data_IF_470824798523
#
_entry.id   IF_470824798523
#
_cell.length_a   1.000
_cell.length_b   1.000
_cell.length_c   1.000
_cell.angle_alpha   90.00
_cell.angle_beta   90.00
_cell.angle_gamma   90.00
#
_symmetry.space_group_name_H-M   'P 1'
#
loop_
_entity.id
_entity.type
_entity.pdbx_description
1 polymer ?
#
# COMPACT_ATOMS: atom_id res chain seq x y z
N UNK A 1 23.08 12.08 2.24
CA UNK A 1 24.40 11.54 2.31
C UNK A 1 25.12 13.28 1.44
N UNK A 2 25.06 14.15 1.41
CA UNK A 2 25.73 15.00 0.09
C UNK A 2 26.76 15.82 1.55
N UNK A 3 25.34 16.26 2.89
CA UNK A 3 26.43 17.25 3.78
C UNK A 3 27.31 16.53 4.91
N UNK A 4 27.88 15.35 4.70
CA UNK A 4 28.82 14.71 5.43
C UNK A 4 30.26 14.92 5.11
N UNK A 5 30.42 14.91 3.49
CA UNK A 5 31.97 15.00 2.67
C UNK A 5 32.39 16.22 2.89
N UNK A 6 31.61 17.68 3.00
CA UNK A 6 32.69 18.71 3.43
C UNK A 6 33.05 18.96 4.64
N UNK A 7 32.39 17.90 5.73
CA UNK A 7 33.23 18.52 7.01
C UNK A 7 34.18 18.35 7.49
N UNK A 8 35.20 16.69 6.44
CA UNK A 8 36.18 15.85 7.40
C UNK A 8 37.43 15.87 6.50
N UNK A 9 37.59 17.58 5.29
CA UNK A 9 38.94 18.06 5.02
C UNK A 9 39.53 18.87 5.43
N UNK A 10 38.99 19.54 6.82
CA UNK A 10 39.28 20.69 7.35
C UNK A 10 40.06 20.64 8.84
N UNK A 11 40.57 19.58 8.93
CA UNK A 11 41.05 19.14 10.53
C UNK A 11 42.21 18.20 10.51
N UNK A 12 43.50 18.70 9.80
CA UNK A 12 44.81 18.37 10.09
C UNK A 12 45.80 19.41 9.57
N UNK A 13 45.68 20.51 9.57
CA UNK A 13 47.23 21.20 10.17
C UNK A 13 47.80 22.07 10.62
N UNK A 14 47.82 21.34 12.13
CA UNK A 14 48.43 22.71 13.34
C UNK A 14 49.92 21.54 14.01
N UNK A 15 50.83 21.93 13.57
CA UNK A 15 52.26 21.95 14.27
C UNK A 15 53.44 22.27 13.29
N UNK A 16 54.18 23.20 13.21
CA UNK A 16 55.59 23.39 13.66
C UNK A 16 56.14 24.88 13.15
N UNK A 17 57.01 25.33 14.28
CA UNK A 17 57.29 26.16 14.44
C UNK A 17 58.39 27.14 14.01
N UNK A 18 58.68 27.89 14.08
CA UNK A 18 59.45 29.18 13.47
C UNK A 18 60.98 28.80 12.57
N UNK A 19 61.25 29.07 11.20
CA UNK A 19 62.13 30.86 11.36
C UNK A 19 62.46 30.35 9.80
N UNK A 20 62.78 31.13 9.11
CA UNK A 20 63.76 32.04 7.94
C UNK A 20 63.28 31.45 6.34
N UNK A 21 62.80 32.21 6.21
CA UNK A 21 63.23 32.56 4.39
C UNK A 21 62.35 31.91 3.59
N UNK A 22 61.16 31.95 2.89
CA UNK A 22 60.72 31.38 1.43
C UNK A 22 59.99 32.47 1.07
N UNK A 23 60.45 33.48 -0.09
CA UNK A 23 59.97 33.58 -1.12
C UNK A 23 59.03 32.91 -2.24
N UNK A 24 59.53 31.72 -2.34
CA UNK A 24 59.22 30.39 -2.50
C UNK A 24 58.04 29.64 -2.23
N UNK A 25 57.86 29.33 -1.03
CA UNK A 25 57.47 28.91 -0.48
C UNK A 25 55.40 29.77 -0.42
N UNK A 26 55.50 30.93 -0.86
CA UNK A 26 54.25 31.70 -1.17
C UNK A 26 54.11 31.40 -2.24
N UNK A 27 54.84 31.56 -3.13
CA UNK A 27 54.52 31.20 -5.13
C UNK A 27 54.30 29.41 -5.33
N UNK A 28 54.94 28.40 -4.48
CA UNK A 28 54.59 27.05 -4.46
C UNK A 28 52.90 26.81 -3.94
N UNK A 29 52.76 27.45 -2.62
CA UNK A 29 51.50 27.66 -2.03
C UNK A 29 50.34 28.43 -3.18
N UNK A 30 50.94 29.40 -3.71
CA UNK A 30 49.82 30.02 -4.53
C UNK A 30 49.55 29.07 -5.76
N UNK A 31 50.41 28.25 -6.67
CA UNK A 31 50.49 27.23 -7.71
C UNK A 31 49.30 25.81 -6.95
N UNK A 32 49.90 25.59 -5.87
CA UNK A 32 49.22 24.52 -5.28
C UNK A 32 47.50 24.82 -4.75
N UNK A 33 47.04 26.16 -4.45
CA UNK A 33 45.58 26.76 -4.30
C UNK A 33 45.16 26.41 -6.11
N UNK A 34 45.99 27.40 -6.72
CA UNK A 34 45.50 27.38 -8.21
C UNK A 34 45.13 26.02 -8.58
N UNK A 35 46.22 24.88 -8.32
CA UNK A 35 45.90 23.32 -9.31
C UNK A 35 44.58 22.76 -8.77
N UNK A 36 44.39 23.13 -7.08
CA UNK A 36 43.51 22.50 -6.66
C UNK A 36 42.15 23.14 -7.20
N UNK A 37 42.16 24.89 -7.16
CA UNK A 37 40.51 25.12 -7.50
C UNK A 37 40.70 25.06 -9.08
N UNK A 38 41.43 24.69 -9.75
CA UNK A 38 41.31 23.90 -11.65
C UNK A 38 41.35 22.99 -11.45
N UNK A 39 41.30 21.77 -10.45
CA UNK A 39 40.79 20.37 -9.99
C UNK A 39 39.03 20.68 -9.59
N UNK A 40 39.17 21.38 -8.18
CA UNK A 40 38.15 21.00 -8.03
C UNK A 40 36.60 22.15 -8.47
N UNK A 41 37.04 23.01 -9.80
CA UNK A 41 36.29 23.57 -10.62
C UNK A 41 35.13 22.87 -11.43
N UNK A 42 36.20 21.72 -11.73
CA UNK A 42 35.37 20.60 -12.28
C UNK A 42 34.34 19.93 -12.10
N UNK A 43 35.11 19.90 -10.53
CA UNK A 43 34.11 18.75 -9.67
C UNK A 43 33.11 19.66 -9.33
N UNK A 44 32.68 20.57 -8.43
CA UNK A 44 31.91 21.51 -8.21
C UNK A 44 30.73 21.78 -9.62
N UNK A 45 31.16 22.14 -10.89
CA UNK A 45 30.17 22.21 -11.77
C UNK A 45 29.69 20.47 -11.97
N UNK A 46 30.28 19.37 -12.17
CA UNK A 46 29.35 18.41 -12.22
C UNK A 46 28.51 18.20 -10.94
N UNK A 47 28.88 18.43 -9.52
CA UNK A 47 27.44 18.78 -8.71
C UNK A 47 26.57 19.31 -8.81
N UNK A 48 26.88 20.36 -9.25
CA UNK A 48 25.53 21.43 -9.37
C UNK A 48 24.69 20.69 -10.39
N UNK A 49 25.55 20.07 -11.51
CA UNK A 49 24.75 19.86 -13.04
C UNK A 49 24.19 18.27 -12.37
N UNK A 50 24.13 17.61 -11.34
CA UNK A 50 23.95 16.12 -11.10
C UNK A 50 22.40 16.96 -9.48
N UNK A 51 23.05 17.76 -9.36
CA UNK A 51 22.36 18.30 -8.25
C UNK A 51 20.71 19.28 -8.82
N UNK A 52 20.87 19.68 -9.87
CA UNK A 52 19.31 20.14 -10.71
C UNK A 52 18.86 18.91 -11.25
N UNK A 53 20.04 18.28 -12.12
CA UNK A 53 19.11 16.60 -12.94
C UNK A 53 18.63 16.12 -11.98
N UNK A 54 18.85 15.88 -10.67
CA UNK A 54 18.24 15.02 -9.69
C UNK A 54 16.73 15.86 -9.07
N UNK A 55 16.74 16.84 -8.66
CA UNK A 55 15.95 18.30 -8.63
C UNK A 55 15.10 18.28 -9.70
N UNK A 56 15.03 18.23 -10.97
CA UNK A 56 14.33 17.84 -11.78
C UNK A 56 13.59 16.91 -12.04
N UNK A 57 14.51 15.33 -12.21
CA UNK A 57 13.63 14.14 -12.25
C UNK A 57 12.63 13.97 -10.75
N UNK A 58 12.72 14.18 -9.61
CA UNK A 58 12.06 14.59 -8.06
C UNK A 58 10.93 15.29 -8.99
N UNK A 59 11.27 16.52 -9.26
CA UNK A 59 10.07 17.37 -9.75
C UNK A 59 8.55 16.82 -10.77
N UNK A 60 9.62 15.81 -11.85
CA UNK A 60 8.65 15.34 -12.55
C UNK A 60 7.83 13.82 -11.81
N UNK A 61 8.34 13.59 -11.01
CA UNK A 61 7.75 12.19 -10.29
C UNK A 61 6.75 12.64 -9.04
N UNK A 62 7.11 13.60 -8.57
CA UNK A 62 6.08 14.24 -7.69
C UNK A 62 4.63 14.51 -8.31
N UNK A 63 5.19 15.54 -9.54
CA UNK A 63 3.62 16.33 -10.61
C UNK A 63 3.04 14.55 -10.92
N UNK A 64 3.79 13.53 -11.18
CA UNK A 64 2.98 12.74 -11.87
C UNK A 64 2.42 11.71 -10.31
N UNK A 65 2.78 11.78 -9.47
CA UNK A 65 2.34 11.24 -7.95
C UNK A 65 1.09 12.00 -7.85
N UNK A 66 0.95 12.94 -7.54
CA UNK A 66 0.02 14.12 -7.62
C UNK A 66 -1.44 14.09 -8.73
N UNK A 67 -0.81 14.02 -9.74
CA UNK A 67 -2.05 13.65 -10.97
C UNK A 67 -2.58 12.11 -10.64
N UNK A 68 -1.60 11.52 -10.51
CA UNK A 68 -2.03 9.57 -10.39
C UNK A 68 -3.01 9.18 -8.96
N UNK A 69 -2.73 10.43 -7.75
CA UNK A 69 -3.96 10.30 -6.38
C UNK A 69 -4.94 11.39 -6.90
N UNK A 70 -4.93 12.72 -7.60
CA UNK A 70 -5.64 13.29 -8.36
C UNK A 70 -7.18 12.50 -9.09
N UNK A 71 -6.35 11.86 -10.25
CA UNK A 71 -7.34 10.61 -10.76
C UNK A 71 -7.93 9.61 -10.01
N UNK A 72 -7.22 8.91 -8.59
CA UNK A 72 -8.05 7.96 -8.34
C UNK A 72 -8.99 8.82 -7.28
N UNK A 73 -9.01 10.24 -6.44
CA UNK A 73 -9.54 10.75 -5.85
C UNK A 73 -10.58 10.74 -6.72
N UNK A 74 -10.72 11.42 -7.70
CA UNK A 74 -11.77 11.75 -8.76
C UNK A 74 -12.77 10.61 -9.05
N UNK A 75 -11.90 9.38 -9.02
CA UNK A 75 -12.50 8.38 -9.12
C UNK A 75 -13.45 7.98 -8.21
N UNK A 76 -12.88 7.76 -7.01
CA UNK A 76 -13.73 7.63 -5.81
C UNK A 76 -15.04 8.78 -5.40
N UNK A 77 -14.40 10.17 -5.47
CA UNK A 77 -15.96 11.09 -5.57
C UNK A 77 -16.97 10.82 -6.96
N UNK A 78 -16.15 10.34 -7.81
CA UNK A 78 -17.31 10.09 -8.97
C UNK A 78 -17.40 8.63 -8.93
N UNK A 79 -17.62 8.05 -7.95
CA UNK A 79 -18.52 6.85 -7.38
C UNK A 79 -19.78 7.50 -6.78
N UNK A 80 -20.63 8.73 -7.35
CA UNK A 80 -21.83 8.71 -6.68
C UNK A 80 -22.73 7.84 -7.56
N UNK A 81 -23.83 7.43 -6.41
CA UNK A 81 -25.63 7.29 -6.98
C UNK A 81 -25.94 6.64 -8.41
N UNK A 82 -24.71 5.78 -9.41
CA UNK A 82 -25.01 5.13 -10.63
C UNK A 82 -25.94 4.32 -10.26
N UNK A 83 -27.01 4.10 -10.25
CA UNK A 83 -27.64 2.82 -10.90
C UNK A 83 -27.00 2.58 -12.17
N UNK A 84 -26.86 0.77 -11.39
CA UNK A 84 -25.51 0.10 -12.69
C UNK A 84 -26.79 -0.83 -13.01
N UNK A 85 -27.12 0.07 -14.00
CA UNK A 85 -27.73 -0.98 -15.02
C UNK A 85 -26.70 -1.87 -15.54
N UNK A 86 -26.67 -3.44 -14.91
CA UNK A 86 -26.15 -4.25 -15.59
C UNK A 86 -26.92 -5.21 -16.87
N UNK A 87 -26.35 -4.20 -17.98
CA UNK A 87 -27.15 -4.79 -19.33
C UNK A 87 -26.65 -6.52 -19.26
N UNK A 88 -26.63 -7.43 -19.02
CA UNK A 88 -27.17 -8.42 -19.25
C UNK A 88 -26.08 -8.81 -20.57
N UNK A 89 -24.72 -8.78 -20.88
CA UNK A 89 -24.30 -9.00 -21.96
C UNK A 89 -23.77 -10.33 -22.46
N UNK A 90 -24.57 -10.81 -23.38
CA UNK A 90 -24.67 -12.48 -23.30
C UNK A 90 -23.40 -13.58 -23.24
N UNK A 91 -23.58 -14.63 -22.97
CA UNK A 91 -22.51 -16.14 -22.80
C UNK A 91 -21.95 -16.09 -24.56
N UNK A 92 -20.91 -16.21 -24.61
CA UNK A 92 -20.35 -16.84 -25.50
C UNK A 92 -20.17 -17.87 -25.21
N UNK A 93 -20.86 -19.39 -25.46
CA UNK A 93 -20.71 -20.52 -25.16
C UNK A 93 -19.57 -21.41 -25.85
N UNK A 94 -19.09 -21.62 -25.94
CA UNK A 94 -17.50 -22.28 -27.00
C UNK A 94 -18.32 -23.64 -26.42
N UNK A 95 -18.84 -24.16 -27.49
CA UNK A 95 -19.11 -25.56 -28.23
C UNK A 95 -18.05 -26.72 -28.12
N UNK A 96 -17.94 -27.29 -26.94
CA UNK A 96 -17.53 -28.63 -26.81
C UNK A 96 -18.29 -29.87 -27.22
N UNK A 97 -18.62 -30.38 -28.44
CA UNK A 97 -19.20 -31.90 -28.51
C UNK A 97 -18.54 -32.55 -28.09
N UNK A 98 -19.62 -33.66 -27.68
CA UNK A 98 -19.26 -35.08 -28.34
C UNK A 98 -20.20 -35.93 -29.19
N UNK A 99 -19.89 -36.60 -30.14
CA UNK A 99 -20.83 -36.84 -31.07
C UNK A 99 -21.74 -37.99 -30.71
N UNK A 100 -23.06 -38.18 -31.01
CA UNK A 100 -24.59 -38.63 -31.24
C UNK A 100 -24.17 -40.37 -31.42
N UNK A 101 -25.44 -40.87 -30.76
CA UNK A 101 -25.99 -42.46 -31.05
C UNK A 101 -26.34 -43.07 -30.24
N UNK A 102 -27.81 -42.78 -29.49
CA UNK A 102 -29.23 -43.36 -30.61
C UNK A 102 -30.19 -43.75 -29.21
N UNK A 103 -31.65 -43.18 -29.47
CA UNK A 103 -32.73 -43.41 -29.98
C UNK A 103 -34.11 -42.80 -29.24
N UNK A 104 -35.21 -42.93 -29.74
CA UNK A 104 -36.36 -42.34 -29.60
C UNK A 104 -37.05 -42.84 -29.04
N UNK A 105 -38.15 -42.00 -27.94
CA UNK A 105 -39.71 -41.96 -28.05
C UNK A 105 -40.13 -41.05 -27.33
N UNK A 106 -41.42 -40.45 -27.72
CA UNK A 106 -41.65 -39.29 -27.75
C UNK A 106 -42.83 -38.92 -26.20
N UNK A 107 -42.36 -37.68 -25.92
CA UNK A 107 -44.00 -36.82 -25.54
C UNK A 107 -44.40 -37.97 -23.94
N UNK A 108 -43.73 -36.71 -23.27
CA UNK A 108 -44.77 -36.92 -21.60
C UNK A 108 -44.51 -35.33 -21.14
N UNK A 109 -45.42 -34.13 -21.17
CA UNK A 109 -44.68 -33.00 -20.11
C UNK A 109 -44.51 -33.54 -18.79
N UNK A 110 -43.16 -33.28 -18.50
CA UNK A 110 -42.90 -33.49 -16.70
C UNK A 110 -43.03 -32.02 -16.27
N UNK A 111 -44.15 -31.98 -14.98
CA UNK A 111 -44.13 -31.36 -13.99
C UNK A 111 -42.78 -30.46 -14.05
N UNK A 112 -42.80 -29.23 -13.76
CA UNK A 112 -41.70 -28.28 -13.52
C UNK A 112 -41.46 -29.06 -12.29
N UNK A 113 -40.53 -29.49 -11.88
CA UNK A 113 -39.96 -29.76 -10.61
C UNK A 113 -39.58 -28.47 -9.74
N UNK A 114 -40.05 -28.99 -8.35
CA UNK A 114 -40.56 -27.55 -7.54
C UNK A 114 -38.38 -27.17 -7.03
N UNK A 115 -38.43 -26.04 -7.63
CA UNK A 115 -37.44 -25.89 -7.26
C UNK A 115 -36.80 -25.29 -5.84
N UNK A 116 -36.06 -25.81 -5.33
CA UNK A 116 -35.48 -26.66 -3.59
C UNK A 116 -35.86 -24.61 -3.48
N UNK A 117 -36.54 -24.61 -2.29
CA UNK A 117 -36.56 -23.33 -1.54
C UNK A 117 -34.96 -22.71 -1.48
N UNK A 118 -34.23 -21.88 -2.34
CA UNK A 118 -33.60 -20.96 -1.55
C UNK A 118 -33.62 -20.88 -0.31
N UNK A 119 -32.70 -21.22 0.08
CA UNK A 119 -32.15 -20.96 1.85
C UNK A 119 -32.69 -19.16 2.20
N UNK A 120 -33.73 -18.58 2.82
CA UNK A 120 -33.56 -17.67 3.14
C UNK A 120 -32.43 -16.45 3.57
N UNK A 121 -31.92 -15.79 2.46
CA UNK A 121 -30.41 -15.06 2.47
C UNK A 121 -31.18 -14.43 3.86
N UNK A 122 -29.83 -14.41 4.88
CA UNK A 122 -30.20 -13.96 6.25
C UNK A 122 -30.35 -12.44 5.67
N UNK A 123 -31.21 -11.69 6.53
CA UNK A 123 -31.13 -10.10 5.77
C UNK A 123 -30.78 -9.36 7.45
N UNK A 124 -29.63 -8.89 6.70
CA UNK A 124 -28.93 -7.85 7.29
C UNK A 124 -29.84 -6.68 7.91
N UNK A 125 -30.04 -6.10 9.38
CA UNK A 125 -30.59 -4.84 9.85
C UNK A 125 -30.01 -3.45 9.45
N UNK A 126 -30.30 -2.73 9.12
CA UNK A 126 -29.62 -1.40 9.17
C UNK A 126 -29.59 -1.01 10.66
N UNK A 127 -28.02 -0.02 10.36
CA UNK A 127 -27.25 0.00 11.61
C UNK A 127 -26.35 -1.30 12.42
N UNK A 128 -25.99 -2.21 11.38
CA UNK A 128 -25.29 -3.49 12.07
C UNK A 128 -23.83 -2.81 11.36
N UNK A 129 -23.48 -3.17 12.66
CA UNK A 129 -21.60 -3.16 12.20
C UNK A 129 -21.34 -4.70 11.84
N UNK A 130 -20.53 -4.35 10.72
CA UNK A 130 -20.01 -5.71 9.25
C UNK A 130 -18.65 -5.50 9.00
N UNK A 131 -18.24 -6.86 8.88
CA UNK A 131 -16.99 -6.55 8.18
C UNK A 131 -17.84 -6.94 6.65
N UNK A 132 -17.01 -6.02 5.94
CA UNK A 132 -17.09 -6.00 4.19
C UNK A 132 -16.39 -6.37 3.23
N UNK A 133 -16.44 -7.11 1.97
CA UNK A 133 -15.52 -7.22 1.49
C UNK A 133 -15.20 -6.19 0.51
N UNK A 134 -14.48 -5.04 0.08
CA UNK A 134 -14.25 -4.11 -0.71
C UNK A 134 -13.23 -4.76 -1.66
N UNK A 135 -13.86 -5.16 -2.78
CA UNK A 135 -12.84 -5.42 -4.26
C UNK A 135 -12.13 -4.53 -4.62
N UNK A 136 -12.26 -3.26 -4.63
CA UNK A 136 -11.51 -1.90 -5.35
C UNK A 136 -10.30 -1.71 -3.99
N UNK A 137 -10.21 -2.04 -3.14
CA UNK A 137 -9.31 -2.01 -1.87
C UNK A 137 -8.01 -2.64 -1.73
N UNK A 138 -6.60 -2.33 -1.03
CA UNK A 138 -5.83 -3.12 -1.17
C UNK A 138 -5.95 -3.63 0.21
N UNK A 139 -6.53 -3.39 1.05
CA UNK A 139 -6.87 -4.28 2.84
C UNK A 139 -7.81 -4.74 1.91
N UNK A 140 -8.56 -5.13 1.62
CA UNK A 140 -9.79 -6.41 1.20
C UNK A 140 -11.24 -6.08 2.03
N UNK A 141 -10.89 -6.45 3.23
CA UNK A 141 -11.54 -6.19 3.92
C UNK A 141 -11.80 -5.13 5.11
N UNK A 142 -12.91 -4.63 5.40
CA UNK A 142 -12.98 -3.77 5.89
C UNK A 142 -14.85 -3.47 7.28
N UNK A 143 -14.07 -3.00 8.42
CA UNK A 143 -15.71 -2.94 9.30
C UNK A 143 -16.19 -1.48 8.64
N UNK A 144 -17.62 -1.50 8.57
CA UNK A 144 -18.33 -0.45 7.86
C UNK A 144 -19.64 -0.99 9.08
N UNK A 145 -20.81 0.16 8.81
CA UNK A 145 -22.22 0.03 9.07
C UNK A 145 -23.36 -0.31 7.88
N UNK A 146 -24.22 -1.30 7.87
CA UNK A 146 -24.96 -1.41 6.84
C UNK A 146 -26.29 -0.05 6.97
N UNK A 147 -26.34 0.91 6.10
CA UNK A 147 -27.45 1.69 6.02
C UNK A 147 -28.53 1.35 5.65
N UNK A 148 -28.42 0.54 4.82
CA UNK A 148 -29.99 -0.07 4.46
C UNK A 148 -29.41 -1.60 2.83
N UNK A 149 -30.70 -2.23 3.01
CA UNK A 149 -30.62 -3.01 1.64
C UNK A 149 -31.62 -1.85 0.69
N UNK A 150 -30.93 -2.52 -0.74
CA UNK A 150 -31.76 -1.85 -1.97
C UNK A 150 -32.47 -3.10 -2.22
N UNK A 151 -33.61 -1.86 -2.56
CA UNK A 151 -34.91 -2.71 -3.07
C UNK A 151 -34.54 -4.21 -4.01
N UNK A 152 -35.27 -5.20 -3.85
CA UNK A 152 -35.24 -6.13 -4.82
C UNK A 152 -33.75 -6.78 -5.46
N UNK A 153 -32.82 -6.42 -4.60
CA UNK A 153 -31.75 -6.81 -5.02
C UNK A 153 -30.94 -7.68 -3.61
N UNK A 154 -29.94 -8.50 -3.85
CA UNK A 154 -29.26 -9.12 -2.85
C UNK A 154 -27.67 -8.13 -2.40
N UNK A 155 -28.01 -6.50 -2.51
CA UNK A 155 -27.45 -5.60 -2.02
C UNK A 155 -27.55 -4.69 -0.77
N UNK A 156 -26.54 -4.14 -0.53
CA UNK A 156 -26.31 -3.42 0.63
C UNK A 156 -25.48 -2.99 0.66
N UNK A 157 -26.25 -1.22 0.87
CA UNK A 157 -25.32 -0.08 0.84
C UNK A 157 -24.88 0.05 2.32
N UNK A 158 -23.53 0.18 1.83
CA UNK A 158 -22.46 0.15 3.63
C UNK A 158 -21.69 1.24 3.53
N UNK A 159 -21.50 1.55 4.59
CA UNK A 159 -20.81 2.92 4.94
C UNK A 159 -19.46 2.57 5.67
N UNK A 160 -18.11 2.81 5.00
CA UNK A 160 -17.13 2.89 5.75
C UNK A 160 -16.35 3.09 6.93
N UNK A 161 -16.17 2.36 8.01
CA UNK A 161 -16.08 3.02 9.35
C UNK A 161 -15.01 3.46 9.27
N UNK A 162 -13.80 3.73 8.79
CA UNK A 162 -12.96 4.58 8.17
C UNK A 162 -13.04 5.91 7.90
N UNK A 163 -14.02 5.68 6.85
CA UNK A 163 -14.51 6.43 5.39
C UNK A 163 -16.03 7.13 5.63
N UNK A 164 -16.27 7.21 6.88
CA UNK A 164 -17.88 7.97 6.80
C UNK A 164 -18.48 8.62 5.58
N UNK A 165 -17.45 9.39 4.46
CA UNK A 165 -18.30 9.91 3.20
C UNK A 165 -18.22 8.45 2.55
N UNK A 166 -17.58 7.49 2.77
CA UNK A 166 -17.49 6.76 1.33
C UNK A 166 -18.96 5.84 2.04
N UNK A 167 -20.27 5.56 1.14
CA UNK A 167 -20.94 4.41 1.00
C UNK A 167 -20.85 3.83 -0.01
N UNK A 168 -20.55 2.14 -0.34
CA UNK A 168 -20.67 1.47 -1.07
C UNK A 168 -21.42 0.53 -1.18
N UNK A 169 -21.93 -0.09 -2.28
CA UNK A 169 -22.76 -1.07 -2.53
C UNK A 169 -22.20 -2.30 -2.57
N UNK A 170 -22.63 -3.51 -1.67
CA UNK A 170 -21.97 -4.82 -1.67
C UNK A 170 -23.17 -5.96 -1.69
N UNK A 171 -22.91 -6.66 -2.76
CA UNK A 171 -23.52 -8.36 -2.36
C UNK A 171 -23.14 -8.49 -0.78
N UNK A 172 -24.71 -9.54 -0.46
CA UNK A 172 -24.71 -10.11 0.91
C UNK A 172 -23.54 -10.53 1.05
N UNK A 173 -22.97 -11.85 -0.18
CA UNK A 173 -22.25 -12.99 -0.17
C UNK A 173 -20.16 -12.11 0.83
N UNK A 174 -20.02 -11.22 0.31
CA UNK A 174 -19.66 -9.85 0.74
C UNK A 174 -19.30 -9.20 2.38
N UNK A 175 -20.36 -9.69 2.75
CA UNK A 175 -20.63 -8.82 4.24
C UNK A 175 -20.39 -9.96 5.13
N UNK A 176 -19.73 -9.94 6.28
CA UNK A 176 -19.56 -10.56 7.43
C UNK A 176 -20.35 -10.21 8.79
N UNK A 177 -21.12 -10.65 9.38
CA UNK A 177 -21.07 -10.34 10.80
C UNK A 177 -20.03 -10.77 11.91
N UNK A 178 -19.96 -10.30 13.13
CA UNK A 178 -19.02 -10.46 14.18
C UNK A 178 -19.23 -12.32 14.64
N UNK A 179 -20.91 -12.27 14.24
CA UNK A 179 -21.06 -13.86 14.43
C UNK A 179 -21.02 -15.22 13.30
N UNK A 180 -19.98 -14.54 12.66
CA UNK A 180 -19.72 -15.78 11.33
C UNK A 180 -18.79 -15.48 11.32
N UNK A 181 -17.97 -15.08 12.02
CA UNK A 181 -16.58 -15.17 11.81
C UNK A 181 -15.92 -16.63 12.98
N UNK A 182 -14.87 -17.37 12.67
CA UNK A 182 -14.91 -18.37 13.13
C UNK A 182 -13.11 -18.40 13.56
N UNK A 183 -13.02 -19.19 14.84
CA UNK A 183 -11.66 -19.80 15.12
C UNK A 183 -11.13 -20.81 14.40
N UNK A 184 -9.54 -20.08 13.83
CA UNK A 184 -9.02 -21.05 12.47
C UNK A 184 -9.54 -22.64 13.20
N UNK A 185 -9.44 -22.83 14.46
CA UNK A 185 -9.73 -24.94 14.91
C UNK A 185 -10.24 -25.63 14.29
N UNK A 186 -11.46 -24.07 14.36
CA UNK A 186 -12.81 -25.27 14.10
C UNK A 186 -13.07 -25.48 13.04
N UNK A 187 -12.32 -25.28 11.81
CA UNK A 187 -12.08 -25.27 10.06
C UNK A 187 -11.56 -26.19 10.17
N UNK A 188 -12.14 -26.93 8.95
CA UNK A 188 -11.57 -28.15 8.55
C UNK A 188 -10.28 -28.19 7.75
N UNK A 189 -9.10 -28.79 7.07
CA UNK A 189 -8.05 -28.52 6.50
C UNK A 189 -8.81 -28.16 4.98
N UNK A 190 -7.78 -27.71 4.22
CA UNK A 190 -8.36 -27.24 2.67
C UNK A 190 -9.78 -26.16 2.69
N UNK A 191 -10.03 -25.61 3.96
CA UNK A 191 -11.43 -24.71 3.64
C UNK A 191 -10.44 -23.09 3.40
N UNK A 192 -11.36 -22.38 2.46
CA UNK A 192 -10.87 -21.16 2.33
C UNK A 192 -11.00 -19.99 3.70
N UNK A 193 -10.56 -19.39 3.76
CA UNK A 193 -10.40 -17.83 5.13
C UNK A 193 -9.87 -16.97 4.35
N UNK A 194 -10.47 -15.88 5.03
CA UNK A 194 -9.61 -14.36 5.48
C UNK A 194 -9.06 -14.38 6.48
N UNK A 195 -7.67 -13.88 6.84
CA UNK A 195 -6.94 -14.11 7.53
C UNK A 195 -6.29 -11.96 7.70
N UNK A 196 -6.28 -11.79 8.41
CA UNK A 196 -5.78 -10.18 9.67
C UNK A 196 -4.44 -10.80 9.66
N UNK A 197 -3.33 -10.06 8.33
CA UNK A 197 -2.03 -9.64 8.66
C UNK A 197 -1.35 -8.93 8.86
N UNK A 198 -1.83 -8.71 10.73
CA UNK A 198 -1.63 -8.25 11.11
C UNK A 198 -0.08 -7.48 11.57
N UNK A 199 0.81 -8.15 11.08
CA UNK A 199 2.02 -7.91 11.36
C UNK A 199 2.82 -6.67 10.31
N UNK A 200 2.05 -6.32 9.49
CA UNK A 200 2.72 -5.45 8.12
C UNK A 200 1.62 -3.62 8.35
N UNK A 201 0.34 -4.53 7.83
CA UNK A 201 -0.81 -3.29 8.03
C UNK A 201 -2.24 -3.90 8.98
N UNK A 202 -2.31 -3.02 10.06
CA UNK A 202 -3.19 -3.39 10.61
C UNK A 202 -4.59 -3.22 9.59
N UNK A 203 -5.86 -4.30 9.91
CA UNK A 203 -6.98 -4.29 8.77
C UNK A 203 -6.73 -4.36 7.42
N UNK A 204 -5.58 -5.67 7.28
CA UNK A 204 -4.92 -6.48 6.03
C UNK A 204 -5.73 -7.06 6.19
N UNK A 205 -6.92 -7.90 5.18
CA UNK A 205 -7.15 -9.16 5.31
C UNK A 205 -6.57 -9.94 3.88
N UNK A 206 -5.73 -11.15 4.07
CA UNK A 206 -5.74 -11.45 3.02
C UNK A 206 -6.29 -13.12 2.60
N UNK A 207 -6.09 -13.60 1.50
CA UNK A 207 -7.24 -15.15 1.09
C UNK A 207 -6.05 -16.10 1.65
N UNK A 208 -6.66 -16.79 2.25
CA UNK A 208 -5.42 -18.25 2.59
C UNK A 208 -6.20 -19.71 2.35
N UNK A 209 -5.62 -20.51 2.54
CA UNK A 209 -6.03 -22.04 2.33
C UNK A 209 -5.30 -22.60 4.14
N UNK A 210 -6.34 -23.43 4.47
CA UNK A 210 -5.79 -24.00 5.56
C UNK A 210 -5.08 -25.13 5.01
N UNK A 211 -3.35 -25.62 4.67
CA UNK A 211 -2.92 -26.70 5.16
C UNK A 211 -3.55 -27.71 5.92
N UNK A 212 -3.49 -29.22 5.82
CA UNK A 212 -3.23 -30.33 6.48
C UNK A 212 -2.28 -30.36 7.68
N UNK A 213 -2.08 -30.59 8.70
CA UNK A 213 -1.72 -30.51 9.70
C UNK A 213 -1.51 -31.49 10.38
N UNK A 214 -0.84 -32.13 10.72
CA UNK A 214 0.14 -33.23 12.01
C UNK A 214 -1.06 -32.73 13.21
N UNK A 215 -1.73 -33.78 14.02
CA UNK A 215 -2.39 -33.16 14.66
C UNK A 215 -1.04 -32.84 16.24
N UNK A 216 -1.89 -31.69 17.23
CA UNK A 216 -1.31 -31.21 18.42
C UNK A 216 -0.47 -30.08 18.37
N UNK A 217 -0.84 -29.32 18.11
CA UNK A 217 0.04 -28.04 17.53
C UNK A 217 -0.47 -26.62 18.05
N UNK A 218 -0.62 -26.13 18.89
CA UNK A 218 -0.86 -24.70 19.26
C UNK A 218 -1.39 -23.44 17.96
N UNK A 219 -0.84 -23.95 16.85
CA UNK A 219 -0.92 -22.98 15.62
C UNK A 219 -1.29 -24.50 14.49
N UNK A 220 -1.82 -23.42 13.54
CA UNK A 220 -1.77 -24.04 11.86
C UNK A 220 -1.32 -23.94 10.95
N UNK A 221 -0.98 -24.15 9.69
CA UNK A 221 -0.22 -23.93 8.65
C UNK A 221 -1.25 -22.90 8.01
N UNK A 222 -0.81 -21.77 7.18
CA UNK A 222 -1.95 -21.55 6.39
C UNK A 222 -0.80 -20.99 5.38
N UNK A 223 -1.68 -21.64 3.50
CA UNK A 223 -1.11 -20.66 2.95
C UNK A 223 -1.90 -19.92 2.07
N UNK A 224 -1.21 -18.90 2.24
CA UNK A 224 -1.80 -17.45 1.24
C UNK A 224 -1.44 -17.37 -0.16
N UNK A 225 -2.42 -16.76 -0.76
CA UNK A 225 -2.41 -16.65 -2.35
C UNK A 225 -1.18 -16.37 -2.96
N UNK A 226 -0.21 -15.68 -2.57
CA UNK A 226 0.91 -15.42 -2.64
C UNK A 226 1.97 -16.77 -2.64
N UNK A 227 1.56 -17.78 -2.43
CA UNK A 227 2.03 -19.27 -1.86
C UNK A 227 2.75 -19.07 -0.82
N UNK A 228 3.32 -18.24 -0.09
CA UNK A 228 3.59 -17.82 1.45
C UNK A 228 2.76 -18.97 2.46
N UNK A 229 3.79 -19.53 3.19
CA UNK A 229 3.63 -20.55 4.16
C UNK A 229 3.47 -19.47 5.69
N UNK A 230 2.26 -19.48 6.46
CA UNK A 230 2.61 -18.76 8.34
C UNK A 230 1.67 -20.36 9.10
N UNK A 231 2.33 -19.69 10.32
CA UNK A 231 1.76 -20.14 11.19
C UNK A 231 0.35 -19.62 11.83
N UNK A 232 -0.44 -20.16 12.20
CA UNK A 232 -1.38 -18.97 13.01
C UNK A 232 -1.78 -19.71 13.78
N UNK A 233 -2.37 -18.36 15.04
CA UNK A 233 -2.91 -19.31 16.44
C UNK A 233 -3.61 -20.06 16.19
N UNK A 234 -4.04 -21.16 16.75
CA UNK A 234 -5.56 -21.59 16.67
C UNK A 234 -6.84 -20.77 16.95
N UNK A 235 -6.49 -20.03 18.31
CA UNK A 235 -7.62 -19.18 18.55
C UNK A 235 -7.89 -17.95 17.08
N UNK A 236 -6.66 -17.40 16.37
CA UNK A 236 -6.78 -16.19 15.75
C UNK A 236 -8.39 -16.12 14.94
N UNK A 237 -9.04 -15.32 14.92
CA UNK A 237 -10.47 -15.36 14.24
C UNK A 237 -10.23 -14.94 12.66
N UNK A 238 -11.23 -16.03 11.80
CA UNK A 238 -11.01 -15.70 10.46
C UNK A 238 -12.79 -15.98 10.08
N UNK A 239 -12.62 -15.37 8.91
CA UNK A 239 -13.51 -15.13 7.78
C UNK A 239 -13.65 -16.56 7.07
N UNK A 240 -14.64 -17.45 6.89
CA UNK A 240 -14.55 -18.42 6.17
C UNK A 240 -15.33 -17.89 4.63
N UNK A 241 -14.38 -18.67 3.81
CA UNK A 241 -15.27 -18.20 2.40
C UNK A 241 -15.07 -19.29 1.25
N UNK A 242 -16.16 -18.87 0.73
CA UNK A 242 -16.42 -20.17 -0.66
C UNK A 242 -14.95 -20.23 -1.52
N UNK A 243 -14.62 -21.48 -1.81
CA UNK A 243 -13.16 -21.32 -2.98
C UNK A 243 -13.87 -20.90 -4.26
N UNK A 244 -15.00 -20.45 -4.91
CA UNK A 244 -14.72 -19.25 -6.10
C UNK A 244 -14.98 -17.86 -5.30
N UNK A 245 -15.10 -17.27 -4.40
CA UNK A 245 -14.95 -16.27 -3.58
C UNK A 245 -13.29 -16.41 -3.19
N UNK A 246 -12.68 -17.17 -2.80
CA UNK A 246 -11.07 -17.30 -2.94
C UNK A 246 -10.07 -17.16 -4.28
N UNK A 247 -10.76 -17.84 -5.21
CA UNK A 247 -10.51 -17.80 -6.04
C UNK A 247 -10.39 -15.96 -6.91
N UNK A 248 -11.90 -15.61 -7.21
CA UNK A 248 -12.11 -14.61 -7.43
C UNK A 248 -11.01 -13.92 -6.86
N UNK A 249 -11.17 -13.27 -5.47
CA UNK A 249 -9.75 -12.67 -5.07
C UNK A 249 -8.44 -12.56 -5.26
N UNK A 250 -7.81 -13.68 -5.34
CA UNK A 250 -6.70 -14.23 -5.84
C UNK A 250 -6.51 -13.60 -7.54
N UNK A 251 -7.49 -13.46 -7.82
CA UNK A 251 -7.66 -12.76 -9.67
C UNK A 251 -7.24 -11.75 -9.40
N UNK A 252 -8.46 -10.92 -8.69
CA UNK A 252 -8.66 -9.81 -8.63
C UNK A 252 -7.16 -9.23 -7.60
N UNK A 253 -6.80 -9.65 -6.64
CA UNK A 253 -5.41 -9.44 -5.94
C UNK A 253 -4.21 -9.06 -6.92
N UNK A 254 -4.06 -10.50 -7.84
CA UNK A 254 -2.73 -10.17 -9.03
C UNK A 254 -2.80 -9.52 -9.96
N UNK A 255 -4.07 -9.08 -10.67
CA UNK A 255 -4.61 -8.04 -10.79
C UNK A 255 -4.38 -6.33 -11.06
N UNK A 256 -4.54 -6.06 -9.35
CA UNK A 256 -4.16 -5.28 -8.94
C UNK A 256 -2.57 -4.73 -8.59
N UNK A 257 -1.79 -6.42 -8.03
CA UNK A 257 -0.53 -5.97 -8.29
C UNK A 257 0.26 -6.15 -9.22
N UNK A 258 -0.32 -6.30 -10.69
CA UNK A 258 0.27 -6.12 -11.80
C UNK A 258 0.08 -4.59 -12.00
N UNK A 259 -0.66 -4.05 -12.04
CA UNK A 259 -1.41 -2.54 -12.10
C UNK A 259 -0.94 -1.76 -11.56
N UNK A 260 -0.21 -2.06 -10.44
CA UNK A 260 0.93 -1.51 -9.57
C UNK A 260 2.22 -0.98 -10.40
N UNK A 261 2.77 -1.97 -11.49
CA UNK A 261 3.73 -1.47 -12.07
C UNK A 261 3.76 0.07 -13.18
N UNK A 262 4.60 0.60 -13.04
CA UNK A 262 4.99 1.91 -13.52
C UNK A 262 4.15 2.82 -12.70
N UNK A 263 3.01 2.50 -11.85
CA UNK A 263 3.13 3.48 -10.77
C UNK A 263 4.50 4.48 -9.59
N UNK A 264 4.18 5.94 -9.64
CA UNK A 264 5.13 6.39 -9.22
C UNK A 264 4.77 6.13 -7.49
N UNK A 265 5.78 6.00 -6.89
CA UNK A 265 5.56 5.76 -5.02
C UNK A 265 6.63 6.23 -4.20
N UNK A 266 6.10 6.68 -2.85
CA UNK A 266 7.18 6.76 -1.74
C UNK A 266 7.24 5.58 -1.26
N UNK A 267 8.62 5.42 -1.17
CA UNK A 267 9.20 4.26 -0.08
C UNK A 267 10.34 4.17 0.31
N UNK A 268 10.82 3.70 1.62
CA UNK A 268 11.59 3.32 2.17
C UNK A 268 12.89 2.78 1.54
N UNK A 269 14.05 3.64 0.83
CA UNK A 269 15.05 3.60 0.31
C UNK A 269 15.68 2.75 1.28
N UNK A 270 16.16 0.94 1.38
CA UNK A 270 16.85 -0.04 2.85
C UNK A 270 17.92 0.76 2.53
N UNK A 271 18.81 0.68 1.66
CA UNK A 271 20.31 1.19 1.98
C UNK A 271 20.45 2.79 2.56
N UNK A 272 19.64 3.58 1.91
CA UNK A 272 19.68 4.92 2.73
C UNK A 272 19.02 5.21 3.75
N UNK A 273 17.94 4.17 4.18
CA UNK A 273 17.03 4.30 5.57
C UNK A 273 16.25 5.94 5.82
N UNK A 274 15.76 6.04 3.97
CA UNK A 274 14.97 7.56 3.79
C UNK A 274 13.89 7.32 2.72
N UNK A 275 12.96 7.61 3.46
CA UNK A 275 11.57 7.48 2.20
C UNK A 275 11.75 8.43 0.94
N UNK A 276 11.87 7.74 -0.10
CA UNK A 276 11.80 9.10 -1.55
C UNK A 276 10.96 8.67 -2.22
N UNK A 277 10.96 9.35 -3.49
CA UNK A 277 9.84 8.63 -4.92
C UNK A 277 10.93 7.93 -5.60
N UNK A 278 9.75 6.95 -6.30
CA UNK A 278 10.46 6.16 -6.83
C UNK A 278 9.33 5.65 -7.82
N UNK A 279 9.55 4.37 -8.94
CA UNK A 279 9.05 3.73 -9.95
C UNK A 279 8.78 2.19 -9.56
N UNK A 280 7.88 1.76 -9.76
CA UNK A 280 7.78 0.09 -9.46
C UNK A 280 8.20 0.03 -10.82
N UNK A 281 8.71 -0.64 -11.24
CA UNK A 281 9.63 -1.43 -12.30
C UNK A 281 8.98 -3.08 -13.02
N UNK A 282 9.05 -3.48 -11.82
CA UNK A 282 8.47 -5.17 -11.86
C UNK A 282 8.09 -5.79 -10.12
N UNK A 283 7.06 -6.51 -10.29
CA UNK A 283 7.35 -7.61 -9.10
C UNK A 283 8.48 -8.48 -9.32
N UNK A 284 8.88 -8.63 -8.22
CA UNK A 284 9.90 -9.98 -7.85
C UNK A 284 9.18 -11.41 -7.13
N UNK A 285 9.20 -12.40 -7.92
CA UNK A 285 8.48 -13.44 -7.79
C UNK A 285 6.81 -13.17 -7.59
N UNK A 286 6.35 -14.19 -6.62
CA UNK A 286 5.27 -14.69 -6.07
C UNK A 286 4.53 -13.77 -5.07
N UNK A 287 5.60 -12.92 -3.99
CA UNK A 287 5.66 -12.37 -3.19
C UNK A 287 5.01 -10.45 -3.30
N UNK A 288 5.16 -9.73 -2.10
CA UNK A 288 4.90 -8.72 -2.01
C UNK A 288 6.26 -7.54 -2.15
N UNK A 289 7.11 -7.86 -3.52
CA UNK A 289 8.49 -7.43 -3.38
C UNK A 289 8.45 -7.28 -4.73
N UNK A 290 9.18 -5.29 -4.81
CA UNK A 290 8.94 -4.73 -5.69
C UNK A 290 10.58 -4.29 -6.51
N UNK A 291 10.89 -4.46 -7.42
CA UNK A 291 12.05 -3.74 -8.31
C UNK A 291 11.27 -2.46 -8.18
N UNK A 292 11.95 -1.19 -7.55
CA UNK A 292 11.72 0.56 -7.44
C UNK A 292 13.00 0.91 -8.17
N UNK A 293 12.76 1.97 -9.14
CA UNK A 293 14.02 2.41 -9.56
C UNK A 293 13.21 3.92 -8.76
N UNK A 294 14.66 4.40 -8.40
CA UNK A 294 14.45 5.68 -7.32
C UNK A 294 14.83 6.74 -8.03
N UNK A 295 14.41 8.02 -7.27
CA UNK A 295 14.67 9.71 -8.23
C UNK A 295 16.23 9.69 -8.15
N UNK A 296 17.10 9.31 -7.65
CA UNK A 296 18.67 8.77 -7.92
C UNK A 296 19.12 8.22 -9.12
N UNK A 297 17.91 7.48 -9.93
CA UNK A 297 17.81 6.23 -10.71
C UNK A 297 18.59 5.11 -10.13
N UNK A 298 18.79 4.85 -9.18
CA UNK A 298 19.50 3.88 -8.23
C UNK A 298 18.00 2.85 -8.37
N UNK A 299 18.60 1.18 -8.19
CA UNK A 299 17.47 0.46 -8.27
C UNK A 299 17.49 -0.27 -6.99
N UNK A 300 16.69 -0.37 -6.06
CA UNK A 300 16.26 -1.82 -5.14
C UNK A 300 14.97 -2.55 -5.55
N UNK A 301 15.23 -3.37 -3.91
CA UNK A 301 13.98 -4.42 -3.66
C UNK A 301 13.88 -3.78 -2.88
N UNK A 302 11.98 -3.88 -2.72
CA UNK A 302 11.20 -3.10 -1.75
C UNK A 302 9.69 -3.56 -1.55
N UNK A 303 9.44 -4.19 -0.10
CA UNK A 303 8.55 -4.76 0.54
C UNK A 303 7.01 -3.57 -0.03
N UNK A 304 5.95 -4.34 -0.14
CA UNK A 304 4.72 -3.46 -0.03
C UNK A 304 4.25 -2.82 0.94
N UNK A 305 4.77 -3.20 1.89
CA UNK A 305 4.18 -2.35 3.66
C UNK A 305 4.96 -1.00 3.21
N UNK A 306 5.68 -0.94 2.86
CA UNK A 306 6.50 0.30 2.74
C UNK A 306 6.52 1.02 1.64
N UNK A 307 5.23 0.79 0.55
CA UNK A 307 5.39 1.74 -0.50
C UNK A 307 3.80 2.27 -0.48
N UNK A 308 3.99 3.38 -0.84
CA UNK A 308 2.98 4.67 -0.16
C UNK A 308 2.69 5.42 -1.95
N UNK A 309 1.57 5.38 -2.19
CA UNK A 309 1.40 6.64 -3.39
C UNK A 309 -0.27 6.47 -3.45
N UNK A 310 -0.39 6.36 -4.77
CA UNK A 310 -1.81 6.59 -5.41
C UNK A 310 -3.32 5.50 -5.19
N UNK A 311 -2.51 4.31 -5.17
CA UNK A 311 -2.86 2.65 -4.69
C UNK A 311 -3.22 2.85 -3.12
N UNK A 312 -2.46 3.58 -2.28
CA UNK A 312 -2.81 3.53 -1.26
C UNK A 312 -3.78 3.62 -0.11
N UNK A 313 -4.71 3.59 0.50
CA UNK A 313 -6.33 3.64 0.86
C UNK A 313 -6.08 5.07 1.52
N UNK A 314 -6.71 6.06 0.83
CA UNK A 314 -6.77 7.70 1.51
C UNK A 314 -7.74 7.12 2.83
N UNK A 315 -6.76 7.68 3.91
CA UNK A 315 -6.91 7.95 5.29
C UNK A 315 -7.31 9.48 5.30
N UNK A 316 -7.93 9.59 6.09
CA UNK A 316 -8.51 11.03 6.33
C UNK A 316 -7.61 11.84 7.90
N UNK A 317 -6.70 12.16 7.47
CA UNK A 317 -5.98 12.96 8.68
C UNK A 317 -6.46 13.09 9.48
N UNK A 318 -5.78 13.03 11.11
CA UNK A 318 -6.98 13.79 12.66
C UNK A 318 -5.47 14.24 12.83
N UNK A 319 -5.80 15.00 14.00
CA UNK A 319 -4.49 15.80 15.22
C UNK A 319 -4.31 14.60 15.63
N UNK A 320 -3.08 14.60 15.55
CA UNK A 320 -2.08 13.28 16.66
C UNK A 320 -2.07 12.20 15.93
N UNK A 321 -2.14 12.16 14.70
CA UNK A 321 -2.19 10.93 13.61
C UNK A 321 -0.65 10.29 13.21
N UNK A 322 0.12 9.67 13.35
CA UNK A 322 1.42 9.72 12.50
C UNK A 322 1.48 9.49 11.23
N UNK A 323 2.12 10.55 10.40
CA UNK A 323 2.09 10.19 9.01
C UNK A 323 3.27 10.28 8.25
N UNK A 324 3.46 9.98 6.66
CA UNK A 324 4.69 10.33 6.24
C UNK A 324 4.53 11.59 5.72
N UNK A 325 5.40 12.47 5.39
CA UNK A 325 5.14 13.84 4.79
C UNK A 325 6.53 13.84 4.46
N UNK A 326 6.10 15.24 3.33
CA UNK A 326 7.88 15.28 2.37
C UNK A 326 8.01 16.69 3.31
N UNK A 327 9.54 16.69 3.25
CA UNK A 327 10.25 18.04 3.56
C UNK A 327 10.99 18.48 2.02
N UNK A 328 9.82 19.31 1.78
CA UNK A 328 10.23 20.10 0.96
C UNK A 328 12.17 20.98 0.85
N UNK A 329 12.79 21.02 2.06
CA UNK A 329 14.20 21.46 1.23
C UNK A 329 15.19 20.31 0.93
N UNK A 330 14.60 19.19 1.67
CA UNK A 330 15.21 17.80 1.32
C UNK A 330 14.85 16.64 0.34
N UNK A 331 13.76 17.16 -0.21
CA UNK A 331 13.05 16.42 -1.35
C UNK A 331 12.70 15.15 -0.73
N UNK A 332 12.48 14.65 0.07
CA UNK A 332 12.31 13.33 0.64
C UNK A 332 11.32 12.97 1.82
N UNK A 333 10.70 11.99 1.94
CA UNK A 333 10.00 11.82 3.18
C UNK A 333 10.08 11.39 4.17
N UNK A 334 9.51 12.69 5.76
CA UNK A 334 10.09 11.71 7.01
C UNK A 334 8.60 11.36 7.73
N UNK A 335 8.95 11.12 8.56
CA UNK A 335 8.22 10.25 9.81
C UNK A 335 7.31 11.65 10.55
N UNK A 336 6.00 12.14 10.61
CA UNK A 336 5.67 13.18 11.41
C UNK A 336 4.49 12.93 11.84
N UNK A 337 4.27 13.79 12.63
CA UNK A 337 2.66 13.90 13.89
C UNK A 337 2.14 14.90 12.84
N UNK A 338 0.42 14.74 13.06
CA UNK A 338 -0.20 15.78 12.92
C UNK A 338 -0.40 16.34 14.18
N UNK A 339 -0.03 17.68 13.63
CA UNK A 339 -0.82 18.84 15.00
C UNK A 339 -2.12 19.77 14.61
N UNK A 340 -2.34 20.20 13.55
CA UNK A 340 -3.70 20.42 12.91
C UNK A 340 -3.50 20.41 12.17
N UNK A 341 -5.16 20.62 11.72
CA UNK A 341 -5.48 20.43 10.19
C UNK A 341 -6.22 21.57 9.78
N UNK A 342 -5.77 22.21 8.29
CA UNK A 342 -6.66 23.54 8.04
C UNK A 342 -8.03 23.41 7.63
N UNK A 343 -8.71 24.41 8.33
CA UNK A 343 -10.53 24.66 7.46
C UNK A 343 -10.38 24.13 6.34
N UNK A 344 -9.42 24.28 5.28
CA UNK A 344 -10.00 23.73 4.30
C UNK A 344 -9.69 22.34 4.00
N UNK A 345 -9.16 21.93 5.08
CA UNK A 345 -8.86 20.38 5.15
C UNK A 345 -7.48 20.06 4.09
N UNK A 346 -6.93 20.87 3.38
CA UNK A 346 -6.29 20.78 2.21
C UNK A 346 -5.01 20.59 3.06
N UNK A 347 -4.58 21.29 3.84
CA UNK A 347 -3.62 21.40 4.46
C UNK A 347 -3.24 20.72 5.98
N UNK A 348 -1.98 20.40 5.97
CA UNK A 348 -2.14 19.77 7.35
C UNK A 348 -0.76 20.84 7.94
N UNK A 349 -0.64 20.93 9.22
CA UNK A 349 0.78 21.46 9.70
C UNK A 349 1.12 20.44 10.75
N UNK A 350 2.47 19.88 10.20
CA UNK A 350 2.94 18.39 10.79
C UNK A 350 4.42 18.35 11.38
N UNK A 351 4.73 17.98 12.44
CA UNK A 351 5.88 18.25 12.94
C UNK A 351 6.72 17.11 12.99
N UNK A 352 7.78 16.73 12.10
CA UNK A 352 8.54 15.77 12.38
C UNK A 352 9.18 15.55 13.42
N UNK A 353 9.09 13.84 13.29
CA UNK A 353 9.34 13.21 14.78
C UNK A 353 11.09 12.61 14.19
N UNK A 354 12.23 13.78 14.26
CA UNK A 354 13.77 13.27 14.29
C UNK A 354 14.24 13.79 15.51
N UNK A 355 14.53 13.03 16.32
CA UNK A 355 15.66 13.51 17.64
C UNK A 355 16.64 14.57 17.38
N UNK A 356 17.54 15.05 16.20
CA UNK A 356 17.93 15.45 15.81
C UNK A 356 17.67 16.57 14.98
N UNK A 357 16.37 16.96 15.11
CA UNK A 357 15.70 18.25 14.66
C UNK A 357 14.99 18.38 15.13
N UNK A 358 15.16 19.91 15.77
CA UNK A 358 14.47 20.97 17.05
C UNK A 358 12.91 20.74 16.36
N UNK A 359 11.76 19.54 16.48
CA UNK A 359 10.48 19.55 16.24
C UNK A 359 10.03 20.66 15.52
N UNK A 360 10.22 20.47 14.36
CA UNK A 360 10.44 21.51 13.30
C UNK A 360 8.86 21.63 12.76
N UNK A 361 8.12 22.20 12.62
CA UNK A 361 6.52 22.22 12.23
C UNK A 361 6.32 23.06 10.62
N UNK A 362 6.31 22.40 9.95
CA UNK A 362 5.85 22.72 8.82
C UNK A 362 4.20 22.76 8.01
N UNK A 363 3.47 23.33 7.25
CA UNK A 363 2.71 22.71 6.66
C UNK A 363 2.69 22.53 5.20
N UNK A 364 2.06 21.43 5.21
CA UNK A 364 2.33 20.46 4.14
C UNK A 364 0.69 19.98 3.45
N UNK A 365 1.10 19.47 2.22
CA UNK A 365 -0.83 19.32 0.91
C UNK A 365 -1.01 18.02 2.23
N UNK A 366 -2.36 17.76 2.68
CA UNK A 366 -2.81 16.69 2.78
C UNK A 366 -2.64 15.25 1.71
N UNK A 367 -2.94 16.32 0.26
CA UNK A 367 -2.66 15.14 -0.69
C UNK A 367 -1.65 14.24 -1.05
N UNK A 368 -0.55 14.77 -0.69
CA UNK A 368 1.03 14.25 -0.66
C UNK A 368 1.18 13.17 0.41
N UNK A 369 0.25 13.54 1.95
CA UNK A 369 0.47 13.18 3.25
C UNK A 369 -0.34 11.66 3.31
N UNK A 370 0.94 10.40 3.88
CA UNK A 370 0.33 9.13 4.01
C UNK A 370 0.00 8.82 5.68
N UNK A 371 -1.15 8.14 6.03
CA UNK A 371 -1.14 8.08 7.46
C UNK A 371 -0.93 6.90 7.30
N UNK A 372 0.36 7.03 8.26
CA UNK A 372 0.83 5.07 9.39
C UNK A 372 -0.35 5.23 10.53
N UNK A 373 -0.49 4.13 10.77
CA UNK A 373 -0.97 3.16 11.91
C UNK A 373 -0.28 3.46 13.10
N UNK A 374 0.01 3.14 14.22
CA UNK A 374 0.91 3.46 15.44
C UNK A 374 2.03 1.86 15.27
N UNK A 375 1.23 0.85 15.14
CA UNK A 375 2.13 -0.46 14.78
C UNK A 375 2.85 -0.34 13.80
N UNK A 376 2.63 -0.11 12.45
CA UNK A 376 3.55 0.23 11.08
C UNK A 376 4.18 1.62 11.50
N UNK A 377 4.18 2.12 12.06
CA UNK A 377 5.21 3.60 12.53
C UNK A 377 6.36 2.78 13.53
N UNK A 378 5.74 2.11 14.20
CA UNK A 378 6.77 1.23 15.42
C UNK A 378 7.98 0.06 14.09
N UNK A 379 6.97 -0.32 13.24
CA UNK A 379 7.63 -1.02 12.33
C UNK A 379 8.68 -0.39 11.14
N UNK A 380 8.58 0.25 11.31
CA UNK A 380 9.19 1.06 10.21
C UNK A 380 10.24 1.80 10.98
N UNK A 381 10.15 2.15 11.90
CA UNK A 381 10.91 2.93 13.35
C UNK A 381 12.38 1.83 13.11
N UNK A 382 11.90 0.51 14.02
CA UNK A 382 12.61 -0.60 13.77
C UNK A 382 13.24 -0.88 12.98
N UNK A 383 12.77 -0.86 11.58
CA UNK A 383 13.60 -0.73 10.60
C UNK A 383 14.90 0.08 9.91
N UNK A 384 14.27 1.32 10.59
CA UNK A 384 15.25 2.49 10.42
C UNK A 384 16.55 2.47 11.26
N UNK A 385 15.91 2.01 12.40
CA UNK A 385 17.50 1.75 13.49
C UNK A 385 17.92 0.92 13.23
N UNK A 386 17.86 -0.62 12.49
CA UNK A 386 18.57 -1.81 12.87
C UNK A 386 19.19 -1.41 11.03
#
# INVERSE_FOLDING_TARGET
MFCIIFKSFFTNCHKRGPSVGNTNELQENSCLQDALHKQLGPIKTKVEHLHESHKKHYNELKTKLEDQMDVIRNLQERTPKREVRFESTQTAQISLKPIVNEQYSPDVPRPPSPKPPTPPIDFIKPNTHVYALWLNDDRLVHEGIVLRKQEDSNNYIVQRSSLPDIETIILRENIFLESELKRVKTLPAKSCILVEYREHLPDCWKPAVILPSDNEKETRQVRFYDCMIKDISNNEMVIPISEKTFENYTKHRIEYEKALIDHVIVGLNSPEKIFMLGTIIKRVGYGHTYIIQWCDEKKSEQEEEYLFGAFTTPIQCQPNDYVLAMDNDQYIYKLALVITKSNDQKTLTVRFIDPKENNREIDVPSTTTFVITKPHYNSIMNKLNA
#
